data_IF_066033191979
#
_entry.id   IF_066033191979
#
_cell.length_a   1.000
_cell.length_b   1.000
_cell.length_c   1.000
_cell.angle_alpha   90.00
_cell.angle_beta   90.00
_cell.angle_gamma   90.00
#
_symmetry.space_group_name_H-M   'P 1'
#
loop_
_entity.id
_entity.type
_entity.pdbx_description
1 polymer ?
#
# COMPACT_ATOMS: atom_id res chain seq x y z
N UNK A 1 6.13 8.22 19.94
CA UNK A 1 6.42 9.28 18.50
C UNK A 1 6.23 8.68 17.55
N UNK A 2 7.34 7.85 17.45
CA UNK A 2 7.56 6.47 16.15
C UNK A 2 6.23 5.65 16.09
N UNK A 3 5.59 5.53 16.83
CA UNK A 3 4.06 4.70 16.57
C UNK A 3 3.52 6.05 15.96
N UNK A 4 3.31 7.06 16.25
CA UNK A 4 2.62 8.09 15.44
C UNK A 4 2.46 8.35 14.09
N UNK A 5 3.84 8.52 13.69
CA UNK A 5 4.43 8.60 12.36
C UNK A 5 3.83 7.47 11.25
N UNK A 6 4.53 6.28 12.15
CA UNK A 6 3.97 4.98 11.28
C UNK A 6 2.44 4.92 10.66
N UNK A 7 1.82 5.06 11.84
CA UNK A 7 -0.39 5.50 11.84
C UNK A 7 -0.15 6.25 10.22
N UNK A 8 0.29 7.57 10.52
CA UNK A 8 0.30 8.48 9.34
C UNK A 8 0.27 7.85 8.19
N UNK A 9 1.24 6.98 7.86
CA UNK A 9 2.32 6.63 7.03
C UNK A 9 1.22 5.69 6.41
N UNK A 10 0.58 4.64 7.54
CA UNK A 10 -0.29 4.15 6.73
C UNK A 10 -1.69 4.16 6.36
N UNK A 11 -2.22 5.41 7.08
CA UNK A 11 -3.64 6.21 6.77
C UNK A 11 -3.21 7.06 5.14
N UNK A 12 -2.13 7.87 5.29
CA UNK A 12 -1.65 8.09 3.82
C UNK A 12 -1.36 7.51 3.03
N UNK A 13 -1.06 6.01 3.07
CA UNK A 13 -1.09 4.97 2.00
C UNK A 13 -2.14 5.04 1.49
N UNK A 14 -3.48 4.49 2.42
CA UNK A 14 -4.76 3.94 1.87
C UNK A 14 -5.80 4.83 1.27
N UNK A 15 -5.26 6.45 1.58
CA UNK A 15 -6.07 6.88 1.03
C UNK A 15 -5.98 7.70 -0.04
N UNK A 16 -4.33 7.23 -0.69
CA UNK A 16 -3.42 7.33 -2.26
C UNK A 16 -4.14 5.91 -2.31
N UNK A 17 -4.14 5.05 -2.05
CA UNK A 17 -4.82 3.87 -2.84
C UNK A 17 -6.33 4.09 -3.26
N UNK A 18 -7.16 4.70 -2.30
CA UNK A 18 -8.75 4.70 -2.76
C UNK A 18 -8.36 5.72 -4.07
N UNK A 19 -7.39 6.35 -4.54
CA UNK A 19 -7.78 7.63 -5.40
C UNK A 19 -7.01 6.90 -6.49
N UNK A 20 -5.53 6.70 -6.09
CA UNK A 20 -4.62 5.86 -7.43
C UNK A 20 -4.24 4.65 -6.80
N UNK A 21 -5.25 3.73 -7.31
CA UNK A 21 -4.93 2.19 -6.58
C UNK A 21 -3.81 1.67 -7.15
N UNK A 22 -3.12 2.08 -8.34
CA UNK A 22 -1.56 0.98 -8.62
C UNK A 22 -0.87 2.40 -9.00
N UNK A 23 -0.99 3.85 -8.80
CA UNK A 23 0.38 4.67 -8.89
C UNK A 23 0.13 5.54 -7.50
N UNK A 24 1.06 6.15 -7.53
CA UNK A 24 1.12 7.21 -6.33
C UNK A 24 2.28 6.78 -5.28
N UNK A 25 2.20 7.07 -4.32
CA UNK A 25 3.02 7.02 -3.06
C UNK A 25 3.71 6.05 -2.97
N UNK A 26 4.30 5.83 -1.74
CA UNK A 26 4.94 3.97 -1.52
C UNK A 26 5.45 3.16 -2.95
N UNK A 27 5.62 3.50 -3.86
CA UNK A 27 6.15 2.75 -4.86
C UNK A 27 5.62 1.67 -4.84
N UNK A 28 4.08 1.86 -5.45
CA UNK A 28 3.26 -0.13 -5.52
C UNK A 28 3.82 -0.54 -6.74
N UNK A 29 3.98 -1.63 -6.25
CA UNK A 29 4.45 -3.08 -7.15
C UNK A 29 3.38 -3.79 -7.12
N UNK A 30 3.09 -4.48 -8.13
CA UNK A 30 2.18 -5.28 -8.79
C UNK A 30 3.04 -7.04 -8.40
N UNK A 31 2.26 -8.18 -7.11
CA UNK A 31 2.01 -9.24 -6.75
C UNK A 31 2.56 -10.24 -8.01
N UNK A 32 3.24 -11.00 -7.89
CA UNK A 32 3.63 -12.05 -8.77
C UNK A 32 2.67 -13.57 -7.78
N UNK A 33 2.69 -14.32 -9.43
CA UNK A 33 2.88 -15.89 -8.75
C UNK A 33 1.28 -16.28 -7.87
N UNK A 34 1.05 -16.73 -6.83
CA UNK A 34 -0.05 -16.86 -6.25
C UNK A 34 -0.54 -15.45 -5.44
N UNK A 35 0.38 -14.79 -5.41
CA UNK A 35 -0.75 -12.96 -4.86
C UNK A 35 -0.82 -12.41 -6.03
N UNK A 36 -0.87 -12.97 -7.58
CA UNK A 36 -1.65 -12.09 -8.56
C UNK A 36 -2.83 -11.62 -8.25
N UNK A 37 -2.82 -10.25 -9.14
CA UNK A 37 -3.67 -9.17 -8.64
C UNK A 37 -3.56 -8.69 -7.15
N UNK A 38 -2.70 -8.54 -6.51
CA UNK A 38 -2.41 -7.93 -4.94
C UNK A 38 -1.49 -6.70 -5.71
N UNK A 39 -1.41 -6.27 -4.69
CA UNK A 39 -0.31 -5.10 -4.77
C UNK A 39 0.32 -4.76 -3.62
N UNK A 40 1.61 -4.19 -3.60
CA UNK A 40 2.41 -4.04 -2.43
C UNK A 40 2.72 -2.41 -2.33
N UNK A 41 2.55 -1.49 -1.39
CA UNK A 41 3.53 -0.40 -1.22
C UNK A 41 4.82 -0.35 0.47
N UNK A 42 5.31 0.54 -0.01
CA UNK A 42 6.59 1.02 1.03
C UNK A 42 5.86 1.48 2.04
N UNK A 43 5.76 1.09 3.47
CA UNK A 43 5.75 1.85 4.69
C UNK A 43 6.64 2.30 4.86
N UNK A 44 7.64 1.72 5.17
CA UNK A 44 9.33 2.26 4.95
C UNK A 44 10.20 0.94 4.15
N UNK A 45 11.32 1.08 4.46
CA UNK A 45 12.55 -0.15 4.29
C UNK A 45 12.12 -1.56 4.28
N UNK A 46 11.23 -1.98 5.31
CA UNK A 46 11.02 -3.61 5.88
C UNK A 46 9.86 -3.82 5.78
N UNK A 47 8.65 -3.27 6.15
CA UNK A 47 7.41 -3.42 6.00
C UNK A 47 6.86 -2.96 4.69
N UNK A 48 5.89 -3.54 4.26
CA UNK A 48 4.89 -3.24 3.33
C UNK A 48 3.40 -3.60 3.70
N UNK A 49 2.75 -2.40 3.24
CA UNK A 49 0.85 -2.94 2.91
C UNK A 49 1.27 -3.38 1.50
N UNK A 50 -0.07 -4.11 1.96
CA UNK A 50 -0.78 -5.20 0.90
C UNK A 50 -1.78 -5.37 0.57
N UNK A 51 -2.50 -5.00 -0.60
CA UNK A 51 -3.78 -4.71 -0.56
C UNK A 51 -4.50 -5.57 -1.91
N UNK A 52 -6.04 -5.73 -2.45
CA UNK A 52 -6.57 -5.71 -3.65
C UNK A 52 -7.63 -4.77 -3.65
N UNK A 53 -7.55 -4.58 -5.31
CA UNK A 53 -8.79 -3.53 -5.51
C UNK A 53 -10.18 -5.05 -6.10
N UNK A 54 -11.03 -4.79 -5.49
CA UNK A 54 -11.98 -5.42 -5.98
C UNK A 54 -13.19 -4.49 -6.09
N UNK A 55 -14.07 -5.25 -7.03
CA UNK A 55 -15.47 -4.54 -7.23
C UNK A 55 -16.40 -4.83 -6.03
N UNK A 56 -16.88 -3.05 -6.01
CA UNK A 56 -17.79 -3.63 -5.03
C UNK A 56 -19.62 -4.04 -5.40
#
# INVERSE_FOLDING_TARGET
MEDKKLYKKIVDLIDDILRHPFSGIGKPEPLKHQLKGYWSRRINEEHRLVYKITET
#
